data_IF_593900533777
#
_entry.id   IF_593900533777
#
_cell.length_a   1.000
_cell.length_b   1.000
_cell.length_c   1.000
_cell.angle_alpha   90.00
_cell.angle_beta   90.00
_cell.angle_gamma   90.00
#
_symmetry.space_group_name_H-M   'P 1'
#
loop_
_entity.id
_entity.type
_entity.pdbx_description
1 polymer ?
#
# COMPACT_ATOMS: atom_id res chain seq x y z
N UNK A 1 2.39 -17.95 -20.03
CA UNK A 1 0.48 -17.87 -21.08
C UNK A 1 -0.09 -17.14 -20.05
N UNK A 2 -0.75 -16.09 -19.81
CA UNK A 2 -2.01 -15.42 -19.21
C UNK A 2 -3.08 -16.18 -19.57
N UNK A 3 -3.48 -17.15 -19.79
CA UNK A 3 -4.45 -17.86 -20.55
C UNK A 3 -4.54 -19.20 -19.78
N UNK A 4 -3.87 -19.44 -19.36
CA UNK A 4 -3.55 -20.92 -18.43
C UNK A 4 -3.72 -20.49 -17.29
N UNK A 5 -3.13 -19.22 -16.60
CA UNK A 5 -3.34 -18.82 -15.33
C UNK A 5 -4.83 -18.01 -15.56
N UNK A 6 -5.36 -17.62 -16.20
CA UNK A 6 -6.92 -16.88 -16.35
C UNK A 6 -8.00 -18.37 -16.12
N UNK A 7 -7.48 -19.28 -16.86
CA UNK A 7 -8.36 -20.54 -16.89
C UNK A 7 -8.24 -20.97 -15.40
N UNK A 8 -7.02 -21.23 -14.96
CA UNK A 8 -6.76 -21.38 -13.35
C UNK A 8 -7.95 -20.85 -12.47
N UNK A 9 -8.04 -19.64 -12.23
CA UNK A 9 -8.47 -18.48 -11.20
C UNK A 9 -9.57 -18.56 -11.89
N UNK A 10 -9.87 -18.69 -12.94
CA UNK A 10 -11.79 -18.72 -13.06
C UNK A 10 -12.84 -19.78 -12.72
N UNK A 11 -11.67 -21.03 -12.60
CA UNK A 11 -12.04 -22.33 -12.24
C UNK A 11 -12.25 -22.76 -10.95
N UNK A 12 -11.48 -21.10 -9.92
CA UNK A 12 -11.21 -21.23 -8.79
C UNK A 12 -9.91 -22.02 -7.97
N UNK A 13 -9.15 -21.99 -8.70
CA UNK A 13 -7.85 -22.57 -8.60
C UNK A 13 -6.70 -21.83 -8.26
N UNK A 14 -6.38 -21.45 -7.07
CA UNK A 14 -5.09 -20.60 -6.52
C UNK A 14 -4.00 -20.92 -6.97
N UNK A 15 -3.51 -19.76 -7.63
CA UNK A 15 -2.33 -19.90 -9.04
C UNK A 15 -1.06 -18.99 -8.09
N UNK A 16 -0.36 -19.79 -7.84
CA UNK A 16 1.03 -19.56 -7.23
C UNK A 16 2.18 -19.61 -8.04
N UNK A 17 3.31 -17.98 -8.57
CA UNK A 17 3.84 -18.06 -9.54
C UNK A 17 5.19 -17.64 -8.81
N UNK A 18 6.38 -18.08 -8.37
CA UNK A 18 7.60 -17.65 -7.67
C UNK A 18 9.02 -18.14 -8.58
N UNK A 19 9.42 -16.46 -8.73
CA UNK A 19 10.84 -16.51 -9.46
C UNK A 19 12.00 -16.27 -8.71
N UNK A 20 12.84 -15.97 -8.67
CA UNK A 20 14.25 -16.27 -7.91
C UNK A 20 14.40 -15.03 -7.98
N UNK A 21 14.30 -13.79 -9.43
CA UNK A 21 14.88 -12.40 -9.50
C UNK A 21 13.58 -11.71 -9.97
N UNK A 22 12.82 -11.71 -11.16
CA UNK A 22 11.39 -11.11 -11.21
C UNK A 22 10.39 -11.81 -11.89
N UNK A 23 9.39 -10.67 -11.51
CA UNK A 23 7.80 -11.13 -12.19
C UNK A 23 7.50 -10.06 -13.11
N UNK A 24 7.15 -10.23 -14.30
CA UNK A 24 6.42 -9.01 -15.23
C UNK A 24 5.14 -9.96 -15.66
N UNK A 25 4.48 -8.93 -15.51
CA UNK A 25 2.69 -9.22 -15.95
C UNK A 25 2.79 -8.14 -16.98
N UNK A 26 2.85 -8.59 -18.31
CA UNK A 26 2.99 -7.72 -19.73
C UNK A 26 1.55 -8.03 -20.27
N UNK A 27 0.68 -8.75 -19.89
CA UNK A 27 -0.31 -9.57 -20.91
C UNK A 27 -1.86 -9.57 -19.72
N UNK A 28 -2.61 -8.84 -20.23
CA UNK A 28 -3.90 -8.91 -19.24
C UNK A 28 -4.03 -10.54 -18.53
N UNK A 29 -4.44 -10.55 -17.51
CA UNK A 29 -4.86 -11.61 -16.85
C UNK A 29 -6.44 -11.58 -16.44
N UNK A 30 -7.55 -11.56 -17.30
CA UNK A 30 -8.90 -11.78 -16.81
C UNK A 30 -9.21 -12.88 -16.49
N UNK A 31 -9.39 -13.19 -15.12
CA UNK A 31 -10.48 -14.23 -15.11
C UNK A 31 -11.92 -13.77 -14.75
N UNK A 32 -12.71 -14.46 -15.52
CA UNK A 32 -14.37 -14.13 -15.16
C UNK A 32 -15.17 -15.26 -14.37
N UNK A 33 -16.82 -14.48 -14.06
CA UNK A 33 -17.45 -15.70 -12.92
C UNK A 33 -16.82 -15.02 -11.58
N UNK A 34 -18.17 -15.13 -10.69
CA UNK A 34 -18.17 -14.66 -9.07
C UNK A 34 -17.46 -15.69 -7.98
N UNK A 35 -16.55 -16.54 -8.30
CA UNK A 35 -15.74 -17.00 -7.39
C UNK A 35 -14.28 -17.31 -7.75
N UNK A 36 -13.12 -16.91 -8.33
CA UNK A 36 -12.24 -17.23 -8.84
C UNK A 36 -11.25 -17.57 -7.51
N UNK A 37 -10.05 -18.34 -7.87
CA UNK A 37 -9.27 -18.85 -7.60
C UNK A 37 -8.24 -17.10 -7.02
N UNK A 38 -7.35 -17.07 -6.05
CA UNK A 38 -6.35 -16.69 -5.25
C UNK A 38 -4.87 -16.68 -6.48
N UNK A 39 -4.58 -15.62 -6.77
CA UNK A 39 -3.18 -15.12 -7.82
C UNK A 39 -2.46 -14.72 -6.78
N UNK A 40 -1.07 -15.58 -6.16
CA UNK A 40 0.03 -14.47 -5.32
C UNK A 40 1.59 -15.12 -6.57
N UNK A 41 1.61 -13.83 -6.37
CA UNK A 41 2.95 -13.88 -7.46
C UNK A 41 4.09 -13.16 -5.99
N UNK A 42 5.38 -13.88 -6.06
CA UNK A 42 6.08 -14.00 -5.12
C UNK A 42 7.65 -13.78 -5.69
N UNK A 43 8.19 -12.91 -5.50
CA UNK A 43 9.41 -12.80 -6.30
C UNK A 43 10.85 -12.45 -5.25
N UNK A 44 11.99 -13.01 -5.71
CA UNK A 44 13.39 -12.73 -4.64
C UNK A 44 13.71 -11.01 -5.49
N UNK A 45 13.21 -10.45 -6.36
CA UNK A 45 13.62 -9.49 -6.32
C UNK A 45 12.43 -8.31 -6.85
N UNK A 46 12.40 -7.90 -8.04
CA UNK A 46 10.89 -7.09 -8.35
C UNK A 46 9.76 -7.49 -8.68
N UNK A 47 8.60 -7.17 -8.67
CA UNK A 47 7.28 -7.26 -9.63
C UNK A 47 7.10 -5.89 -10.08
N UNK A 48 6.35 -6.06 -11.62
CA UNK A 48 6.27 -5.40 -12.42
C UNK A 48 5.35 -5.68 -13.11
N UNK A 49 4.25 -5.12 -13.25
CA UNK A 49 2.55 -5.55 -13.36
C UNK A 49 2.18 -3.92 -14.09
N UNK A 50 1.95 -4.24 -15.77
CA UNK A 50 2.04 -2.96 -16.87
C UNK A 50 1.19 -3.37 -17.65
N UNK A 51 0.33 -4.90 -17.06
CA UNK A 51 -1.04 -5.54 -18.06
C UNK A 51 -2.33 -5.59 -16.52
N UNK A 52 -3.58 -5.55 -16.98
CA UNK A 52 -4.41 -5.69 -15.90
C UNK A 52 -4.54 -6.71 -15.82
N UNK A 53 -5.32 -6.76 -14.57
CA UNK A 53 -5.42 -8.29 -13.49
C UNK A 53 -6.66 -8.02 -12.52
N UNK A 54 -7.73 -9.10 -13.69
CA UNK A 54 -9.39 -9.73 -12.73
C UNK A 54 -9.13 -10.79 -12.27
N UNK A 55 -9.29 -10.64 -10.98
CA UNK A 55 -9.65 -12.45 -10.42
C UNK A 55 -10.79 -13.15 -10.26
N UNK A 56 -11.56 -11.88 -10.34
CA UNK A 56 -13.43 -12.69 -10.15
C UNK A 56 -13.84 -13.18 -8.88
N UNK A 57 -13.22 -12.16 -7.60
CA UNK A 57 -13.23 -12.13 -6.23
C UNK A 57 -12.46 -12.46 -5.60
N UNK A 58 -10.88 -13.23 -6.18
CA UNK A 58 -9.73 -14.20 -5.72
C UNK A 58 -8.68 -13.14 -5.45
N UNK A 59 -8.05 -13.27 -3.88
CA UNK A 59 -7.32 -12.46 -3.32
C UNK A 59 -5.99 -12.65 -4.79
N UNK A 60 -5.23 -11.35 -4.20
CA UNK A 60 -3.87 -10.69 -5.63
C UNK A 60 -2.75 -10.84 -4.30
N UNK A 61 -1.96 -11.78 -4.46
CA UNK A 61 -0.79 -11.43 -2.98
C UNK A 61 0.50 -11.11 -3.79
N UNK A 62 0.77 -10.12 -3.57
CA UNK A 62 2.41 -9.65 -3.89
C UNK A 62 3.38 -9.94 -3.06
N UNK A 63 4.63 -10.47 -3.33
CA UNK A 63 5.60 -10.47 -2.50
C UNK A 63 7.12 -10.18 -3.36
N UNK A 64 7.64 -8.94 -3.13
CA UNK A 64 8.78 -8.46 -3.74
C UNK A 64 10.15 -8.61 -2.79
N UNK A 65 10.97 -8.57 -3.34
CA UNK A 65 12.34 -8.73 -1.46
C UNK A 65 12.60 -9.17 -0.99
N UNK A 66 11.75 -10.96 -1.35
CA UNK A 66 11.40 -12.14 -0.64
C UNK A 66 12.64 -12.75 -0.20
N UNK A 67 13.47 -12.90 1.08
CA UNK A 67 14.45 -13.68 1.45
C UNK A 67 13.92 -15.19 1.59
N UNK A 68 13.21 -15.01 1.66
CA UNK A 68 12.92 -16.83 1.65
C UNK A 68 13.21 -17.75 0.26
N UNK A 69 13.17 -17.37 -0.62
CA UNK A 69 13.71 -17.44 -2.21
C UNK A 69 15.00 -17.56 -2.06
N UNK A 70 15.22 -18.75 -2.06
CA UNK A 70 16.83 -19.34 -2.11
C UNK A 70 17.14 -18.73 -4.13
N UNK A 71 18.48 -18.42 -3.86
CA UNK A 71 19.17 -17.73 -5.17
C UNK A 71 18.63 -16.49 -5.36
N UNK A 72 18.19 -15.57 -5.36
CA UNK A 72 17.61 -14.20 -5.26
C UNK A 72 18.57 -13.45 -5.66
N UNK A 73 20.18 -13.73 -5.25
CA UNK A 73 21.33 -12.82 -4.72
C UNK A 73 21.50 -11.87 -4.30
N UNK A 74 22.46 -11.01 -3.87
CA UNK A 74 22.49 -9.62 -3.16
C UNK A 74 21.48 -8.78 -4.12
N UNK A 75 20.28 -8.23 -3.86
CA UNK A 75 20.22 -7.51 -4.84
C UNK A 75 20.46 -5.88 -3.77
N UNK A 76 20.44 -4.81 -4.84
CA UNK A 76 20.15 -3.30 -4.42
C UNK A 76 19.46 -2.41 -4.50
N UNK A 77 18.30 -3.60 -5.31
CA UNK A 77 17.40 -2.22 -5.95
C UNK A 77 16.12 -3.75 -5.70
N UNK A 78 14.70 -3.46 -5.55
CA UNK A 78 14.39 -4.23 -5.58
C UNK A 78 12.98 -3.44 -5.57
N UNK A 79 11.52 -3.67 -6.13
CA UNK A 79 10.45 -2.64 -6.10
C UNK A 79 9.09 -3.83 -6.51
N UNK A 80 8.05 -3.17 -6.11
CA UNK A 80 6.78 -3.43 -6.92
C UNK A 80 6.19 -2.26 -7.60
N UNK A 81 6.15 -2.43 -8.96
CA UNK A 81 5.37 -1.06 -9.86
C UNK A 81 4.66 -1.82 -10.19
N UNK A 82 3.29 -0.93 -10.16
CA UNK A 82 2.05 -1.46 -10.37
C UNK A 82 1.30 -0.10 -11.68
N UNK A 83 1.54 -0.06 -13.23
CA UNK A 83 0.76 1.21 -13.50
C UNK A 83 -0.50 0.82 -14.68
N UNK A 84 -1.28 -0.10 -14.21
CA UNK A 84 -2.22 -0.81 -14.61
C UNK A 84 -3.68 -0.91 -14.09
N UNK A 85 -4.53 -1.45 -14.47
CA UNK A 85 -5.73 -1.74 -13.65
C UNK A 85 -5.66 -2.80 -12.61
N UNK A 86 -6.13 -2.81 -11.51
CA UNK A 86 -6.45 -4.16 -10.67
C UNK A 86 -7.71 -4.59 -9.83
N UNK A 87 -8.49 -5.55 -10.50
CA UNK A 87 -10.07 -5.18 -10.24
C UNK A 87 -10.06 -6.70 -9.37
N UNK A 88 -10.61 -6.83 -8.07
CA UNK A 88 -10.27 -8.04 -7.81
C UNK A 88 -12.07 -8.18 -6.94
N UNK A 89 -12.94 -7.08 -7.41
CA UNK A 89 -13.93 -7.76 -6.99
C UNK A 89 -14.52 -7.40 -5.05
N UNK A 90 -14.63 -8.91 -4.73
CA UNK A 90 -14.67 -8.71 -3.23
C UNK A 90 -13.39 -9.14 -2.90
N UNK A 91 -12.21 -9.70 -3.45
CA UNK A 91 -11.35 -10.10 -3.02
C UNK A 91 -10.10 -8.93 -2.81
N UNK A 92 -8.72 -9.59 -1.96
CA UNK A 92 -8.45 -8.84 -0.87
C UNK A 92 -7.41 -8.16 -1.89
N UNK A 93 -6.12 -7.37 -2.06
CA UNK A 93 -4.76 -7.05 -2.66
C UNK A 93 -4.23 -6.90 -1.12
N UNK A 94 -3.06 -7.53 -0.75
CA UNK A 94 -1.78 -7.57 -0.09
C UNK A 94 -0.25 -7.53 -0.78
N UNK A 95 0.33 -6.46 -0.85
CA UNK A 95 1.26 -5.89 -1.36
C UNK A 95 2.52 -5.63 -0.21
N UNK A 96 3.62 -7.12 -0.27
CA UNK A 96 4.91 -6.79 0.86
C UNK A 96 6.21 -6.85 0.04
N UNK A 97 6.85 -5.69 0.25
CA UNK A 97 8.10 -5.48 -0.06
C UNK A 97 8.99 -5.92 1.48
N UNK A 98 9.51 -6.81 0.97
CA UNK A 98 10.84 -7.19 1.59
C UNK A 98 11.51 -6.09 1.95
N UNK A 99 12.68 -6.62 3.60
CA UNK A 99 13.44 -5.73 4.25
C UNK A 99 15.17 -6.32 3.32
N UNK A 100 15.75 -5.31 2.87
CA UNK A 100 17.11 -5.77 2.67
C UNK A 100 18.31 -4.77 3.59
N UNK A 101 18.87 -5.73 4.33
CA UNK A 101 20.12 -5.24 4.81
C UNK A 101 20.83 -4.75 4.22
N UNK A 102 20.97 -4.09 2.72
CA UNK A 102 21.65 -3.77 1.71
C UNK A 102 21.46 -2.45 1.72
N UNK A 103 21.99 -1.73 1.18
CA UNK A 103 22.06 -0.39 1.02
C UNK A 103 21.68 0.04 -0.62
N UNK A 104 20.40 -0.11 -1.02
CA UNK A 104 19.78 -0.19 -2.32
C UNK A 104 18.86 0.95 -2.92
N UNK A 105 17.79 0.75 -3.54
CA UNK A 105 16.90 1.91 -3.72
C UNK A 105 15.74 0.65 -3.57
N UNK A 106 14.77 0.75 -3.09
CA UNK A 106 13.49 -0.13 -2.76
C UNK A 106 12.34 0.77 -2.44
N UNK A 107 11.05 0.43 -3.49
CA UNK A 107 10.13 1.09 -3.55
C UNK A 107 8.52 0.32 -3.95
N UNK A 108 7.65 0.74 -3.11
CA UNK A 108 6.30 0.47 -4.02
C UNK A 108 5.53 1.61 -4.71
N UNK A 109 5.76 1.30 -6.33
CA UNK A 109 5.22 2.67 -6.46
C UNK A 109 3.98 2.02 -7.38
N UNK A 110 2.80 2.49 -6.82
CA UNK A 110 1.64 2.49 -7.64
C UNK A 110 1.01 3.67 -8.18
N UNK A 111 1.58 4.94 -8.34
CA UNK A 111 1.33 6.46 -8.64
C UNK A 111 0.47 6.00 -10.31
N UNK A 112 0.41 5.26 -10.89
CA UNK A 112 -0.19 5.01 -12.18
C UNK A 112 -1.44 4.04 -11.97
N UNK A 113 -1.66 3.61 -10.74
CA UNK A 113 -2.01 2.47 -10.39
C UNK A 113 -3.78 2.38 -10.32
N UNK A 114 -4.69 1.82 -10.76
CA UNK A 114 -6.01 2.04 -10.40
C UNK A 114 -6.57 0.64 -9.95
N UNK A 115 -6.87 0.52 -8.65
CA UNK A 115 -6.81 -0.84 -7.81
C UNK A 115 -8.34 -0.88 -7.24
N UNK A 116 -9.14 -1.73 -7.42
CA UNK A 116 -10.83 -1.67 -7.03
C UNK A 116 -10.28 -3.26 -5.97
N UNK A 117 -10.36 -3.34 -4.80
CA UNK A 117 -10.44 -4.68 -4.11
C UNK A 117 -11.49 -4.73 -2.05
N UNK A 118 -11.51 -5.58 -2.41
CA UNK A 118 -12.35 -5.55 -0.76
C UNK A 118 -11.90 -5.15 0.10
N UNK A 119 -10.36 -5.50 0.64
CA UNK A 119 -9.17 -4.83 1.51
C UNK A 119 -7.89 -4.57 0.83
N UNK A 120 -7.69 -3.45 0.94
CA UNK A 120 -6.02 -3.28 0.23
C UNK A 120 -4.99 -2.89 1.60
N UNK A 121 -4.41 -3.79 1.47
CA UNK A 121 -2.92 -3.77 2.89
C UNK A 121 -1.59 -3.60 1.80
N UNK A 122 -1.02 -2.74 2.38
CA UNK A 122 0.00 -2.40 1.93
C UNK A 122 1.30 -2.20 3.00
N UNK A 123 2.75 -2.91 2.52
CA UNK A 123 3.46 -3.44 3.92
C UNK A 123 5.05 -2.90 3.21
N UNK A 124 5.31 -1.81 3.38
CA UNK A 124 6.84 -1.25 2.46
C UNK A 124 7.33 -1.53 4.16
N UNK A 125 8.47 -2.78 3.85
CA UNK A 125 9.80 -3.15 4.85
C UNK A 125 10.79 -2.65 4.74
N UNK A 126 11.37 -1.94 3.82
CA UNK A 126 12.47 -1.41 3.24
C UNK A 126 13.53 -0.03 4.27
N UNK A 127 13.88 -0.33 4.71
CA UNK A 127 14.84 0.55 5.65
C UNK A 127 15.56 1.96 4.81
N UNK A 128 15.52 2.07 3.49
CA UNK A 128 16.15 2.52 2.53
C UNK A 128 15.42 4.04 2.59
N UNK A 129 16.30 4.93 2.69
CA UNK A 129 15.22 6.52 2.50
C UNK A 129 15.17 7.27 1.16
N UNK A 130 15.73 6.63 0.23
CA UNK A 130 16.61 6.66 -0.97
C UNK A 130 15.29 7.13 -1.90
N UNK A 131 13.95 6.41 -1.90
CA UNK A 131 12.74 6.53 -2.79
C UNK A 131 11.92 6.36 -2.21
N UNK A 132 10.39 7.54 -2.66
CA UNK A 132 9.61 7.02 -1.76
C UNK A 132 8.83 5.96 -2.27
N UNK A 133 7.48 5.74 -1.35
CA UNK A 133 6.50 4.59 -2.65
C UNK A 133 5.47 5.65 -2.40
N UNK A 134 5.21 5.51 -3.85
CA UNK A 134 3.79 6.17 -4.62
C UNK A 134 2.39 5.71 -4.63
N UNK A 135 2.30 6.48 -3.98
CA UNK A 135 0.35 5.86 -4.16
C UNK A 135 -0.74 6.48 -5.07
N UNK A 136 -1.59 5.25 -5.69
CA UNK A 136 -1.82 5.88 -6.99
C UNK A 136 -3.86 5.80 -6.56
N UNK A 137 -4.68 5.62 -7.66
CA UNK A 137 -6.21 5.88 -7.01
C UNK A 137 -6.46 3.50 -6.45
N UNK A 138 -7.03 4.21 -5.36
CA UNK A 138 -7.35 2.78 -4.73
C UNK A 138 -9.11 3.19 -4.23
N UNK A 139 -9.95 1.95 -4.04
CA UNK A 139 -11.33 1.93 -3.96
C UNK A 139 -11.15 0.87 -3.07
N UNK A 140 -11.58 0.72 -1.85
CA UNK A 140 -11.83 -1.01 -0.96
C UNK A 140 -13.11 -0.65 -0.70
N UNK A 141 -13.85 -1.35 -0.51
CA UNK A 141 -15.35 -1.71 -0.21
C UNK A 141 -15.27 -2.14 1.46
N UNK A 142 -14.12 -2.21 2.01
CA UNK A 142 -14.12 -2.67 3.29
C UNK A 142 -12.63 -1.24 3.89
N UNK A 143 -11.38 -1.79 3.63
CA UNK A 143 -10.32 -1.19 4.31
C UNK A 143 -8.72 -0.94 3.51
N UNK A 144 -8.56 0.48 3.50
CA UNK A 144 -7.33 0.50 3.29
C UNK A 144 -5.88 0.45 4.29
N UNK A 145 -5.20 -0.54 4.56
CA UNK A 145 -3.84 -0.54 5.42
C UNK A 145 -2.69 0.17 4.52
N UNK A 146 -1.95 0.77 4.45
CA UNK A 146 -0.56 1.54 4.42
C UNK A 146 0.45 1.66 5.35
N UNK A 147 1.60 0.53 5.31
CA UNK A 147 2.44 0.83 6.35
C UNK A 147 3.99 0.72 5.85
N UNK A 148 4.39 1.72 6.24
CA UNK A 148 5.87 2.23 5.35
C UNK A 148 6.52 3.27 6.22
N UNK A 149 7.06 2.64 7.50
CA UNK A 149 7.38 3.13 8.72
C UNK A 149 8.98 3.61 8.65
N UNK A 150 10.07 3.45 7.24
CA UNK A 150 11.04 3.74 7.30
C UNK A 150 10.90 4.98 5.99
N UNK A 151 10.35 5.25 5.14
CA UNK A 151 9.85 6.23 4.41
C UNK A 151 8.94 7.14 4.32
N UNK A 152 9.00 7.92 3.46
CA UNK A 152 7.99 8.72 3.22
C UNK A 152 6.92 8.58 2.32
N UNK A 153 5.66 8.73 2.52
CA UNK A 153 5.37 8.17 1.19
C UNK A 153 4.32 9.68 0.03
N UNK A 154 4.75 9.18 -1.17
CA UNK A 154 4.02 10.33 -1.77
C UNK A 154 2.40 10.38 -2.05
N UNK A 155 1.84 11.14 -1.97
CA UNK A 155 0.33 11.28 -2.05
C UNK A 155 0.19 11.77 -3.25
N UNK A 156 0.98 12.27 -4.15
CA UNK A 156 0.27 13.35 -4.89
C UNK A 156 -0.41 13.01 -6.21
N UNK A 157 -1.63 13.75 -6.49
CA UNK A 157 -2.98 12.91 -7.54
C UNK A 157 -3.18 11.50 -6.80
N UNK A 158 -3.05 11.10 -5.49
CA UNK A 158 -3.24 9.85 -5.14
C UNK A 158 -5.24 10.07 -4.48
N UNK A 159 -5.73 8.97 -4.78
CA UNK A 159 -7.34 9.03 -4.28
C UNK A 159 -7.22 7.95 -3.47
N UNK A 160 -7.77 7.32 -2.36
CA UNK A 160 -8.13 6.61 -1.55
C UNK A 160 -9.22 6.88 -1.26
N UNK A 161 -10.36 5.84 -1.36
CA UNK A 161 -11.49 5.27 -0.95
C UNK A 161 -11.98 4.41 -0.65
N UNK A 162 -12.12 4.03 1.15
CA UNK A 162 -12.50 3.11 1.57
C UNK A 162 -13.99 3.14 2.51
N UNK A 163 -15.24 2.21 2.21
CA UNK A 163 -16.51 2.68 2.40
C UNK A 163 -16.47 1.39 3.86
N UNK A 164 -15.61 0.91 4.19
CA UNK A 164 -15.84 0.30 6.14
C UNK A 164 -15.90 1.12 7.22
N UNK A 165 -16.50 0.59 7.86
CA UNK A 165 -16.82 1.13 9.36
C UNK A 165 -15.89 0.95 10.50
N UNK A 166 -15.64 2.23 10.99
CA UNK A 166 -14.36 2.74 11.84
C UNK A 166 -13.50 2.97 10.96
N UNK A 167 -11.82 3.00 11.53
CA UNK A 167 -11.01 3.39 10.92
C UNK A 167 -10.65 2.88 9.30
N UNK A 168 -11.64 2.93 7.98
CA UNK A 168 -11.28 2.66 6.81
C UNK A 168 -10.24 3.04 6.46
N UNK A 169 -9.22 3.67 6.91
CA UNK A 169 -8.06 4.25 5.87
C UNK A 169 -6.70 4.57 7.09
N UNK A 170 -5.93 3.56 7.42
CA UNK A 170 -5.07 3.78 8.02
C UNK A 170 -3.96 3.77 7.58
N UNK A 171 -2.87 4.59 7.88
CA UNK A 171 -1.48 5.02 6.89
C UNK A 171 -0.82 5.00 8.19
N UNK A 172 0.60 4.27 8.42
CA UNK A 172 1.58 4.76 8.83
C UNK A 172 2.88 5.01 8.05
N UNK A 173 3.46 5.78 8.30
CA UNK A 173 4.57 6.12 6.99
C UNK A 173 5.54 6.75 8.28
N UNK A 174 6.72 7.38 7.77
CA UNK A 174 7.64 8.48 8.23
C UNK A 174 6.72 10.13 8.00
N UNK A 175 6.66 10.22 7.04
CA UNK A 175 5.68 11.45 6.75
C UNK A 175 4.94 11.28 5.36
N UNK A 176 3.85 11.96 5.29
CA UNK A 176 3.62 12.37 3.82
C UNK A 176 3.51 13.58 3.18
N UNK A 177 3.96 13.29 1.53
CA UNK A 177 4.23 14.55 0.60
C UNK A 177 3.17 14.25 -0.47
N UNK A 178 3.16 15.39 -0.77
CA UNK A 178 2.82 15.84 -1.83
C UNK A 178 1.00 16.19 -1.68
N UNK A 179 0.20 16.15 -2.66
CA UNK A 179 -1.65 16.47 -2.47
C UNK A 179 -2.36 15.68 -3.13
N UNK A 180 -2.85 14.47 -1.87
CA UNK A 180 -3.74 13.43 -2.07
C UNK A 180 -5.12 13.89 -1.65
N UNK A 181 -6.19 13.09 -1.49
CA UNK A 181 -7.42 12.76 -1.66
C UNK A 181 -7.70 11.79 -0.81
N UNK A 182 -8.55 11.82 0.67
CA UNK A 182 -9.10 10.51 1.19
C UNK A 182 -10.35 10.50 1.47
N UNK A 183 -11.19 9.34 1.29
CA UNK A 183 -12.90 9.61 1.48
C UNK A 183 -13.15 8.21 2.18
N UNK A 184 -13.84 8.31 3.08
CA UNK A 184 -14.43 7.44 4.16
C UNK A 184 -15.96 7.56 4.56
N UNK A 185 -16.91 7.25 3.66
CA UNK A 185 -17.76 7.87 3.95
C UNK A 185 -18.53 7.52 5.16
N UNK A 186 -18.42 6.06 5.31
CA UNK A 186 -19.40 5.35 6.32
C UNK A 186 -18.02 4.99 7.55
N UNK A 187 -16.72 5.33 8.02
CA UNK A 187 -15.56 5.32 8.35
C UNK A 187 -15.00 6.87 9.30
N UNK A 188 -13.76 6.63 9.30
CA UNK A 188 -12.46 7.81 9.42
C UNK A 188 -11.06 7.08 9.23
N UNK A 189 -10.74 7.78 8.66
CA UNK A 189 -9.55 7.85 8.28
C UNK A 189 -8.14 7.98 9.32
N UNK A 190 -6.69 7.87 9.56
CA UNK A 190 -6.11 7.49 10.28
C UNK A 190 -5.30 7.58 9.55
N UNK A 191 -3.81 8.59 9.62
CA UNK A 191 -2.11 9.11 8.67
C UNK A 191 -1.38 8.89 10.69
N UNK A 192 -0.81 7.78 10.86
CA UNK A 192 0.34 8.31 11.62
C UNK A 192 2.09 8.45 11.08
N UNK A 193 2.48 9.64 11.05
CA UNK A 193 3.71 9.76 10.60
C UNK A 193 4.93 9.97 11.96
N UNK A 194 5.69 9.13 11.59
CA UNK A 194 7.04 8.80 12.60
C UNK A 194 8.33 9.93 12.56
N UNK A 195 8.29 10.90 11.43
CA UNK A 195 9.49 11.45 11.46
C UNK A 195 9.24 12.70 12.90
N UNK A 196 9.76 12.81 13.66
CA UNK A 196 9.98 13.31 14.62
C UNK A 196 10.93 15.19 14.44
N UNK A 197 11.22 15.18 13.17
CA UNK A 197 11.44 16.60 12.23
C UNK A 197 10.30 17.27 11.89
N UNK A 198 9.87 18.46 11.35
CA UNK A 198 9.07 19.53 10.99
C UNK A 198 8.03 18.67 9.34
N UNK A 199 9.21 18.36 9.10
CA UNK A 199 8.51 17.12 7.85
C UNK A 199 7.61 16.20 8.19
N UNK A 200 7.39 15.93 9.54
CA UNK A 200 6.35 15.13 10.34
C UNK A 200 4.98 15.51 10.30
N UNK A 201 5.10 16.95 10.29
CA UNK A 201 3.60 17.60 10.07
C UNK A 201 2.98 17.73 9.28
N UNK A 202 3.51 16.99 7.73
CA UNK A 202 2.93 17.39 6.74
C UNK A 202 2.18 16.09 6.38
N UNK A 203 1.09 16.32 6.12
CA UNK A 203 -0.06 15.61 6.09
C UNK A 203 -0.67 14.91 4.62
N UNK A 204 0.18 15.60 3.42
CA UNK A 204 -0.12 15.32 1.95
C UNK A 204 -1.52 15.81 1.25
N UNK A 205 -1.93 16.81 1.82
CA UNK A 205 -3.04 17.67 1.68
C UNK A 205 -4.22 16.97 1.80
N UNK A 206 -4.02 16.03 3.23
CA UNK A 206 -5.33 15.17 3.27
C UNK A 206 -5.66 16.44 4.42
N UNK A 207 -7.13 16.35 4.23
CA UNK A 207 -8.26 16.77 5.27
C UNK A 207 -8.44 16.54 6.17
N UNK A 208 -8.64 17.11 7.62
CA UNK A 208 -8.76 16.03 8.70
C UNK A 208 -9.59 16.61 9.67
N UNK A 209 -10.20 16.46 11.12
CA UNK A 209 -10.99 17.21 11.87
C UNK A 209 -9.99 17.47 12.50
N UNK A 210 -8.81 16.75 13.32
CA UNK A 210 -7.41 16.96 14.31
C UNK A 210 -6.36 16.69 13.30
N UNK A 211 -5.39 17.16 14.12
CA UNK A 211 -3.69 17.14 14.12
C UNK A 211 -3.23 17.07 15.51
N UNK A 212 -2.59 15.46 15.97
CA UNK A 212 -2.07 15.52 17.57
C UNK A 212 -0.64 15.54 16.97
N UNK A 213 -0.02 16.66 17.71
CA UNK A 213 1.48 16.19 17.47
C UNK A 213 1.93 15.75 19.17
N UNK A 214 3.41 15.14 19.29
CA UNK A 214 4.36 14.67 19.79
C UNK A 214 3.67 13.22 20.02
N UNK A 215 2.79 12.45 19.58
CA UNK A 215 2.51 10.92 19.12
C UNK A 215 3.72 10.04 19.13
N UNK A 216 3.16 9.13 20.13
CA UNK A 216 4.20 8.39 19.98
C UNK A 216 3.15 7.00 20.42
N UNK A 217 3.32 5.73 19.75
CA UNK A 217 2.68 4.13 19.69
C UNK A 217 2.32 4.09 20.58
N UNK A 218 1.05 4.19 21.33
CA UNK A 218 0.26 3.57 22.45
C UNK A 218 -0.15 4.82 23.48
N UNK A 219 0.03 6.07 22.68
CA UNK A 219 -0.84 7.16 23.14
C UNK A 219 -1.85 7.64 23.56
N UNK A 220 -2.67 7.76 23.48
CA UNK A 220 -4.73 7.99 23.23
C UNK A 220 -4.37 8.64 22.88
N UNK A 221 -5.44 8.27 22.19
CA UNK A 221 -6.11 9.83 20.56
C UNK A 221 -6.70 10.64 21.31
N UNK A 222 -6.41 12.10 21.24
CA UNK A 222 -7.21 12.81 21.56
C UNK A 222 -8.05 13.66 20.78
N UNK A 223 -7.44 13.27 19.23
CA UNK A 223 -9.12 13.52 18.61
C UNK A 223 -10.21 12.82 18.11
N UNK A 224 -11.17 13.35 17.84
CA UNK A 224 -12.86 12.56 17.78
C UNK A 224 -12.32 12.83 15.65
N UNK A 225 -13.27 12.28 14.83
CA UNK A 225 -13.22 11.66 13.54
C UNK A 225 -11.75 11.26 12.83
N UNK A 226 -11.85 11.98 11.43
CA UNK A 226 -10.33 11.95 10.89
C UNK A 226 -9.40 13.00 11.07
N UNK A 227 -8.09 12.76 11.26
CA UNK A 227 -7.18 13.18 11.63
C UNK A 227 -5.31 12.57 11.04
N UNK A 228 -4.44 13.08 11.51
CA UNK A 228 -3.32 13.03 11.55
C UNK A 228 -2.30 12.63 13.21
N UNK A 229 -2.02 11.94 13.55
CA UNK A 229 -1.03 11.73 14.66
C UNK A 229 0.61 11.80 13.48
N UNK A 230 1.39 13.02 15.04
CA UNK A 230 2.37 13.05 14.15
C UNK A 230 3.10 12.79 15.81
N UNK A 231 4.66 12.33 15.33
CA UNK A 231 5.94 12.00 16.57
C UNK A 231 6.24 13.38 16.25
N UNK A 232 6.18 14.25 15.37
CA UNK A 232 7.01 15.73 15.49
C UNK A 232 5.91 16.27 16.64
N UNK A 233 6.86 17.22 17.46
CA UNK A 233 6.44 17.94 18.60
C UNK A 233 7.02 19.27 18.04
N UNK A 234 5.88 20.25 17.89
CA UNK A 234 6.17 21.75 17.84
C UNK A 234 6.33 22.64 18.90
N UNK A 235 6.76 22.13 20.09
CA UNK A 235 6.78 23.00 20.94
C UNK A 235 5.46 23.11 21.87
N UNK A 236 5.52 23.56 23.00
CA UNK A 236 4.42 23.59 24.21
C UNK A 236 3.26 24.29 23.52
N UNK A 237 2.76 25.04 22.37
CA UNK A 237 2.00 25.96 21.81
C UNK A 237 0.92 25.02 21.08
N UNK A 238 1.18 23.81 20.82
CA UNK A 238 -0.02 22.99 19.99
C UNK A 238 0.10 21.49 20.33
N UNK A 239 -0.48 21.32 21.13
CA UNK A 239 -0.53 19.92 21.41
C UNK A 239 -1.43 19.09 20.95
N UNK A 240 -2.17 19.68 20.68
CA UNK A 240 -3.85 19.54 19.93
C UNK A 240 -4.71 20.41 19.09
N UNK A 241 -4.76 20.36 17.98
CA UNK A 241 -5.29 20.83 17.18
C UNK A 241 -6.77 20.30 16.77
N UNK A 242 -7.63 20.83 16.94
CA UNK A 242 -9.20 20.46 16.21
C UNK A 242 -8.78 21.85 14.94
N UNK A 243 -8.59 21.17 13.52
CA UNK A 243 -9.33 22.28 12.33
C UNK A 243 -10.74 22.32 12.28
#
# INVERSE_FOLDING_TARGET
>A
NSSIIESAITSGTNVILKAQRNIYVQSDIIATGSSGGDLTLNAGVDINISANITTANGNLTLEANNESISGRGNNRYSDIDISSTVNLGTGDLNITLGNSNTTGSYDVNLSSATINANDITITDSATDNSQPSDLGNFTASSAINITSNNKYLNVNGASLTANGAGTAVNITSKYLSGSGSVSTPNGIWRATNTDTSSNGGNFGGFTGNFIQYGYSSGDAIQGTGSGLLSAYDPGNLFKNYQV
#
